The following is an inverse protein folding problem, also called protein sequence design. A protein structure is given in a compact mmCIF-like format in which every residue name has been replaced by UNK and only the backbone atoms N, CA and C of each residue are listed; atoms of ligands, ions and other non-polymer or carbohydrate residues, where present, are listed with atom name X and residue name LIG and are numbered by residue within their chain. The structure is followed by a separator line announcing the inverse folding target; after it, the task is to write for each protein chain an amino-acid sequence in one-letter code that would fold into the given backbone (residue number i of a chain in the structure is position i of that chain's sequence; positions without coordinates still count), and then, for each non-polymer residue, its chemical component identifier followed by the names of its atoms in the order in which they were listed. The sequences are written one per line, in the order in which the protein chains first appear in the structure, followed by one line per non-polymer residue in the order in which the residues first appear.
data_IF_576307942384
#
_entry.id   IF_576307942384
#
_cell.length_a   1.000
_cell.length_b   1.000
_cell.length_c   1.000
_cell.angle_alpha   90.00
_cell.angle_beta   90.00
_cell.angle_gamma   90.00
#
_symmetry.space_group_name_H-M   'P 1'
#
loop_
_entity.id
_entity.type
_entity.pdbx_description
1 polymer ?
#
# COMPACT_ATOMS: atom_id res chain seq x y z
N UNK A 1 -36.07 4.54 -42.66
CA UNK A 1 -35.50 3.09 -41.96
C UNK A 1 -34.56 3.77 -40.54
N UNK A 2 -33.62 4.53 -40.85
CA UNK A 2 -32.21 4.86 -40.09
C UNK A 2 -32.86 5.79 -39.22
N UNK A 3 -33.88 6.61 -38.99
CA UNK A 3 -34.37 7.60 -38.26
C UNK A 3 -34.86 7.15 -36.99
N UNK A 4 -35.49 5.87 -36.97
CA UNK A 4 -36.14 5.12 -36.10
C UNK A 4 -34.77 4.10 -35.41
N UNK A 5 -33.37 4.40 -35.94
CA UNK A 5 -32.46 3.37 -35.62
C UNK A 5 -32.15 4.67 -34.33
N UNK A 6 -31.72 5.24 -34.66
CA UNK A 6 -31.17 6.68 -33.99
C UNK A 6 -31.89 7.21 -32.83
N UNK A 7 -33.23 7.36 -32.77
CA UNK A 7 -34.29 7.40 -31.77
C UNK A 7 -34.16 5.78 -31.02
N UNK A 8 -34.68 5.03 -31.47
CA UNK A 8 -34.01 3.66 -30.69
C UNK A 8 -32.56 3.41 -29.39
N UNK A 9 -32.19 3.86 -30.56
CA UNK A 9 -30.48 3.89 -29.59
C UNK A 9 -30.33 4.98 -28.34
N UNK A 10 -31.14 6.27 -28.78
CA UNK A 10 -31.21 7.32 -27.68
C UNK A 10 -32.05 6.99 -26.48
N UNK A 11 -33.28 6.03 -26.55
CA UNK A 11 -34.32 5.62 -26.03
C UNK A 11 -33.63 5.09 -24.85
N UNK A 12 -32.97 3.76 -25.21
CA UNK A 12 -32.53 2.39 -24.47
C UNK A 12 -31.18 3.11 -23.50
N UNK A 13 -30.73 4.23 -23.95
CA UNK A 13 -29.62 4.61 -23.31
C UNK A 13 -30.31 5.87 -21.64
N UNK A 14 -31.35 5.61 -21.99
CA UNK A 14 -32.13 6.60 -20.78
C UNK A 14 -32.94 5.77 -20.13
N UNK A 15 -33.18 4.66 -20.07
CA UNK A 15 -33.65 3.48 -19.44
C UNK A 15 -32.52 2.11 -18.56
N UNK A 16 -31.57 3.11 -19.11
CA UNK A 16 -30.28 1.90 -18.60
C UNK A 16 -29.86 3.44 -17.09
N UNK A 17 -30.27 2.79 -16.02
CA UNK A 17 -30.04 3.62 -14.75
C UNK A 17 -28.62 3.83 -14.78
N UNK A 18 -27.84 5.21 -14.60
CA UNK A 18 -27.01 5.75 -14.63
C UNK A 18 -25.76 4.53 -14.12
N UNK A 19 -26.40 3.67 -12.92
CA UNK A 19 -25.63 3.24 -11.93
C UNK A 19 -25.42 1.95 -12.80
N UNK A 20 -25.70 1.55 -13.43
CA UNK A 20 -25.30 -0.15 -14.77
C UNK A 20 -23.97 0.17 -15.10
N UNK A 21 -23.57 1.89 -15.37
CA UNK A 21 -22.26 1.91 -16.08
C UNK A 21 -21.46 2.25 -14.97
N UNK A 22 -21.47 2.24 -13.89
CA UNK A 22 -20.24 2.59 -12.96
C UNK A 22 -19.92 0.74 -12.64
N UNK A 23 -20.70 -0.22 -12.80
CA UNK A 23 -20.07 -1.81 -12.83
C UNK A 23 -19.19 -2.03 -13.89
N UNK A 24 -18.92 -1.21 -14.78
CA UNK A 24 -17.93 -1.68 -16.11
C UNK A 24 -16.70 -0.85 -16.20
N UNK A 25 -16.33 0.01 -14.82
CA UNK A 25 -15.64 0.67 -14.39
C UNK A 25 -15.74 0.03 -12.98
N UNK A 26 -16.26 -0.69 -12.66
CA UNK A 26 -16.06 -1.19 -11.06
C UNK A 26 -14.47 -1.44 -11.35
N UNK A 27 -13.62 -0.20 -10.59
CA UNK A 27 -12.82 -0.13 -10.22
C UNK A 27 -11.88 -1.48 -9.39
N UNK A 28 -10.58 -1.61 -10.66
CA UNK A 28 -9.48 -2.95 -10.52
C UNK A 28 -8.89 -3.28 -8.54
N UNK A 29 -10.07 -3.28 -7.94
CA UNK A 29 -8.92 -4.08 -6.96
C UNK A 29 -8.14 -5.29 -6.80
N UNK A 30 -7.56 -5.64 -7.46
CA UNK A 30 -6.69 -6.51 -7.65
C UNK A 30 -6.04 -7.14 -6.10
N UNK A 31 -7.17 -7.37 -5.50
CA UNK A 31 -6.58 -8.04 -3.91
C UNK A 31 -5.49 -9.32 -4.17
N UNK A 32 -4.51 -8.53 -4.31
CA UNK A 32 -2.96 -9.55 -4.09
C UNK A 32 -2.42 -9.69 -2.83
N UNK A 33 -3.17 -9.95 -2.33
CA UNK A 33 -3.26 -10.56 -0.93
C UNK A 33 -1.75 -11.45 -0.45
N UNK A 34 -1.04 -11.12 -1.34
CA UNK A 34 0.55 -11.59 -0.69
C UNK A 34 0.64 -11.02 0.68
N UNK A 35 1.11 -12.81 1.24
CA UNK A 35 1.41 -12.62 2.83
C UNK A 35 2.69 -12.45 2.78
N UNK A 36 3.30 -10.93 2.25
CA UNK A 36 4.29 -10.45 3.11
C UNK A 36 4.65 -10.48 4.81
N UNK A 37 5.50 -11.75 5.01
CA UNK A 37 5.81 -11.88 6.46
C UNK A 37 6.44 -10.72 6.59
N UNK A 38 5.81 -10.34 7.51
CA UNK A 38 5.91 -8.98 8.59
C UNK A 38 7.32 -8.47 8.30
N UNK A 39 7.58 -7.47 7.34
CA UNK A 39 8.56 -6.50 7.10
C UNK A 39 8.63 -5.74 8.02
N UNK A 40 10.00 -5.24 8.77
CA UNK A 40 9.87 -4.00 9.46
C UNK A 40 9.11 -2.95 8.46
N UNK A 41 8.70 -1.90 8.99
CA UNK A 41 7.81 -0.93 8.56
C UNK A 41 8.85 -0.07 8.03
N UNK A 42 10.26 0.02 7.97
CA UNK A 42 10.98 0.70 6.64
C UNK A 42 11.50 -0.06 5.69
N UNK A 43 11.42 -0.83 5.48
CA UNK A 43 11.08 -1.58 4.29
C UNK A 43 10.00 -2.84 3.29
N UNK A 44 8.92 -2.13 4.18
CA UNK A 44 7.89 -2.88 3.55
C UNK A 44 7.16 -2.57 2.33
N UNK A 45 6.88 -1.48 2.02
CA UNK A 45 6.32 -1.04 0.70
C UNK A 45 5.39 -0.11 1.05
N UNK A 46 4.95 0.18 2.48
CA UNK A 46 3.58 0.76 3.06
C UNK A 46 4.22 2.31 3.83
N UNK A 47 3.31 3.22 3.28
CA UNK A 47 3.67 4.74 4.29
C UNK A 47 2.92 4.32 5.74
N UNK A 48 3.67 3.69 6.59
CA UNK A 48 3.34 3.46 7.93
C UNK A 48 3.04 4.29 8.92
N UNK A 49 3.40 5.63 8.69
CA UNK A 49 3.28 7.02 9.15
C UNK A 49 2.49 8.24 8.70
N UNK A 50 2.07 7.69 7.31
CA UNK A 50 1.24 9.33 6.42
C UNK A 50 2.08 10.07 6.08
N UNK A 51 3.01 10.12 6.11
CA UNK A 51 3.86 11.73 5.61
C UNK A 51 4.35 11.67 4.29
N UNK A 52 4.55 10.82 3.43
CA UNK A 52 4.03 10.74 1.98
C UNK A 52 5.19 9.91 1.49
N UNK A 53 6.63 9.60 2.41
CA UNK A 53 7.32 9.05 2.16
C UNK A 53 7.35 7.38 2.63
N UNK A 54 8.38 6.83 2.00
CA UNK A 54 8.21 5.68 2.23
C UNK A 54 9.58 4.82 1.99
N UNK A 55 9.92 4.08 2.96
CA UNK A 55 10.93 2.96 3.11
C UNK A 55 12.33 3.60 3.53
N UNK A 56 12.86 2.82 4.00
CA UNK A 56 14.74 3.00 3.16
C UNK A 56 14.81 3.44 2.28
N UNK A 57 15.97 4.57 1.83
CA UNK A 57 16.20 5.99 2.10
C UNK A 57 15.26 7.28 1.88
N UNK A 58 14.82 6.97 1.31
CA UNK A 58 13.51 8.46 0.75
C UNK A 58 12.78 8.21 2.28
N UNK A 59 12.08 7.84 3.19
CA UNK A 59 11.66 7.91 4.55
C UNK A 59 12.50 8.21 5.53
N UNK A 60 12.36 9.92 5.85
CA UNK A 60 13.60 10.66 6.85
C UNK A 60 13.21 10.55 8.54
N UNK A 61 12.14 9.35 8.51
CA UNK A 61 12.08 8.91 9.70
C UNK A 61 12.66 7.30 10.26
N UNK A 62 13.09 6.88 9.12
CA UNK A 62 13.95 5.25 9.10
C UNK A 62 15.40 5.66 8.89
N UNK A 63 15.88 5.24 10.41
CA UNK A 63 17.12 5.10 10.18
C UNK A 63 17.90 3.72 9.55
N UNK A 64 17.19 2.86 9.44
CA UNK A 64 17.70 1.57 8.87
C UNK A 64 16.50 0.67 8.22
N UNK A 65 16.68 -0.14 7.19
CA UNK A 65 15.63 -0.79 6.54
C UNK A 65 14.98 -2.24 7.28
N UNK A 66 15.30 -2.40 8.55
CA UNK A 66 15.28 -2.98 10.00
C UNK A 66 14.71 -2.28 10.83
N UNK A 67 14.08 -1.09 10.87
CA UNK A 67 13.32 -0.43 11.53
C UNK A 67 11.77 -0.55 11.60
N UNK A 68 11.25 -0.85 12.45
CA UNK A 68 9.81 -1.16 13.12
C UNK A 68 8.83 -0.17 12.89
N UNK A 69 9.26 0.85 12.90
CA UNK A 69 8.83 2.13 12.77
C UNK A 69 8.94 3.20 11.91
N UNK A 70 8.08 4.16 11.00
CA UNK A 70 8.84 5.26 10.35
C UNK A 70 8.49 6.37 10.97
N UNK A 71 8.12 6.57 11.62
CA UNK A 71 8.31 7.60 12.98
C UNK A 71 9.49 8.18 12.81
N UNK A 72 9.40 9.90 12.85
CA UNK A 72 10.47 11.02 13.10
C UNK A 72 10.47 10.51 15.00
N UNK A 73 11.38 9.76 14.79
CA UNK A 73 11.34 10.19 17.13
C UNK A 73 12.50 10.85 17.20
N UNK A 74 11.16 12.21 17.31
CA UNK A 74 12.37 13.68 17.33
C UNK A 74 12.01 13.95 18.73
N UNK A 75 12.78 13.31 19.82
CA UNK A 75 13.71 13.97 20.59
C UNK A 75 14.04 13.08 21.61
N UNK A 76 15.66 12.14 21.06
CA UNK A 76 16.48 11.88 22.20
C UNK A 76 16.15 10.43 23.13
N UNK A 77 17.32 9.68 21.96
CA UNK A 77 17.89 8.77 23.34
C UNK A 77 17.05 7.29 23.47
N UNK A 78 18.18 5.99 22.48
CA UNK A 78 17.75 4.88 22.98
C UNK A 78 16.83 3.74 22.50
N UNK A 79 17.05 2.58 21.62
CA UNK A 79 18.12 2.21 21.87
C UNK A 79 17.70 0.53 21.72
N UNK A 80 18.69 -0.61 20.75
CA UNK A 80 18.54 -1.75 20.99
C UNK A 80 17.49 -2.57 19.94
N UNK A 81 18.47 -3.80 19.31
CA UNK A 81 20.00 -4.49 20.14
C UNK A 81 20.06 -5.39 18.82
N UNK A 82 21.27 -5.02 18.59
CA UNK A 82 22.38 -6.36 17.67
C UNK A 82 22.52 -7.61 18.57
N UNK A 83 21.69 -8.54 18.33
CA UNK A 83 22.26 -10.07 18.57
C UNK A 83 23.23 -10.15 18.14
N UNK A 84 23.83 -10.61 18.73
CA UNK A 84 25.55 -11.52 18.50
C UNK A 84 25.43 -12.94 19.29
N UNK A 85 24.83 -13.86 18.82
CA UNK A 85 25.01 -15.53 19.43
C UNK A 85 26.93 -15.80 19.03
N UNK A 86 27.19 -16.86 20.21
CA UNK A 86 28.69 -17.25 20.14
C UNK A 86 29.13 -17.44 20.97
N UNK A 87 29.27 -18.64 21.82
CA UNK A 87 29.36 -20.01 21.36
C UNK A 87 31.00 -20.78 21.75
N UNK A 88 31.05 -21.11 22.82
CA UNK A 88 32.25 -22.63 23.06
C UNK A 88 33.74 -22.09 23.66
N UNK A 89 34.21 -22.97 25.18
CA UNK A 89 35.71 -22.80 24.72
C UNK A 89 35.52 -23.05 26.78
N UNK A 90 35.58 -24.01 27.14
CA UNK A 90 35.73 -24.61 28.26
C UNK A 90 37.13 -24.74 28.23
N UNK A 91 38.00 -24.71 28.55
CA UNK A 91 39.46 -25.07 29.37
C UNK A 91 39.64 -24.59 30.95
#
# INVERSE_FOLDING_TARGET
MTRYLATLLGFLALLTPFSAYADLVGSSEVNLSVTVAALAACQDGIDNDSDLLIDYPDDTGCSSATDTTETVESSGGGGGGGGGGGGGGGG
#
